data_IF_232419524992
#
_entry.id   IF_232419524992
#
_cell.length_a   1.000
_cell.length_b   1.000
_cell.length_c   1.000
_cell.angle_alpha   90.00
_cell.angle_beta   90.00
_cell.angle_gamma   90.00
#
_symmetry.space_group_name_H-M   'P 1'
#
loop_
_entity.id
_entity.type
_entity.pdbx_description
1 polymer ?
#
# COMPACT_ATOMS: atom_id res chain seq x y z
N UNK A 1 -3.90 -19.91 0.89
CA UNK A 1 -3.70 -19.39 1.52
C UNK A 1 -2.01 -19.60 3.12
N UNK A 2 -3.13 -21.21 3.23
CA UNK A 2 -1.80 -22.06 3.99
C UNK A 2 -0.31 -21.75 3.23
N UNK A 3 -0.54 -22.38 2.07
CA UNK A 3 0.78 -22.75 1.41
C UNK A 3 1.58 -21.51 1.15
N UNK A 4 0.86 -20.58 1.23
CA UNK A 4 1.42 -19.16 1.13
C UNK A 4 1.87 -18.52 2.49
N UNK A 5 2.05 -19.04 3.55
CA UNK A 5 2.02 -18.57 4.81
C UNK A 5 2.94 -19.61 5.32
N UNK A 6 3.11 -20.94 4.94
CA UNK A 6 4.15 -21.64 4.93
C UNK A 6 5.38 -21.47 3.42
N UNK A 7 5.36 -21.03 3.05
CA UNK A 7 6.26 -20.64 1.59
C UNK A 7 6.94 -19.28 2.67
N UNK A 8 6.34 -18.29 2.68
CA UNK A 8 6.58 -17.47 3.69
C UNK A 8 7.64 -17.50 5.04
N UNK A 9 7.42 -18.86 5.53
CA UNK A 9 7.97 -19.04 6.73
C UNK A 9 9.21 -19.41 6.61
N UNK A 10 9.39 -20.54 5.43
CA UNK A 10 10.22 -21.04 4.59
C UNK A 10 11.91 -20.20 4.44
N UNK A 11 11.07 -18.94 3.23
CA UNK A 11 11.84 -18.00 3.38
C UNK A 11 12.24 -17.31 4.48
N UNK A 12 11.35 -16.87 5.11
CA UNK A 12 12.32 -16.14 6.41
C UNK A 12 13.12 -17.09 7.50
N UNK A 13 13.29 -18.14 7.43
CA UNK A 13 14.36 -19.43 7.54
C UNK A 13 15.42 -18.85 6.91
N UNK A 14 15.14 -19.32 5.69
CA UNK A 14 16.55 -19.71 4.57
C UNK A 14 17.23 -18.33 4.69
N UNK A 15 16.85 -17.08 4.18
CA UNK A 15 16.95 -15.99 4.55
C UNK A 15 17.40 -14.98 5.94
N UNK A 16 17.17 -15.74 7.04
CA UNK A 16 17.28 -15.18 7.94
C UNK A 16 16.35 -13.84 8.53
N UNK A 17 15.03 -13.85 8.01
CA UNK A 17 14.49 -12.36 7.96
C UNK A 17 14.68 -12.09 9.33
N UNK A 18 14.21 -12.71 10.40
CA UNK A 18 13.77 -12.71 11.80
C UNK A 18 15.13 -12.14 12.38
N UNK A 19 15.98 -12.41 12.07
CA UNK A 19 17.76 -12.04 12.42
C UNK A 19 18.28 -10.86 12.30
N UNK A 20 17.96 -9.55 12.45
CA UNK A 20 18.74 -8.40 11.67
C UNK A 20 20.16 -8.77 11.74
N UNK A 21 21.04 -9.07 12.30
CA UNK A 21 22.31 -9.00 12.44
C UNK A 21 22.59 -9.94 11.29
N UNK A 22 21.96 -11.08 11.20
CA UNK A 22 22.10 -12.04 9.63
C UNK A 22 21.66 -11.48 8.56
N UNK A 23 20.98 -10.91 8.26
CA UNK A 23 20.26 -9.96 7.47
C UNK A 23 19.62 -8.06 7.77
N UNK A 24 20.93 -7.64 7.61
CA UNK A 24 20.70 -5.95 7.95
C UNK A 24 20.34 -5.14 6.99
N UNK A 25 20.21 -6.23 5.59
CA UNK A 25 19.41 -5.30 4.24
C UNK A 25 18.05 -5.48 4.17
N UNK A 26 17.53 -6.32 5.04
CA UNK A 26 16.01 -6.87 5.09
C UNK A 26 15.50 -5.72 6.24
N UNK A 27 14.27 -5.26 5.32
CA UNK A 27 13.35 -4.00 5.91
C UNK A 27 12.55 -4.39 7.02
N UNK A 28 12.82 -3.75 8.45
CA UNK A 28 12.15 -4.05 9.49
C UNK A 28 11.03 -2.19 9.96
N UNK A 29 9.80 -3.09 10.45
CA UNK A 29 9.33 -2.00 11.59
C UNK A 29 9.12 -2.28 12.34
N UNK A 30 9.27 -1.23 13.59
CA UNK A 30 9.18 -1.60 14.64
C UNK A 30 9.93 -3.06 15.39
N UNK A 31 10.78 -3.27 15.34
CA UNK A 31 11.67 -4.62 15.62
C UNK A 31 10.99 -5.84 14.58
N UNK A 32 10.32 -5.75 13.66
CA UNK A 32 9.60 -6.54 13.16
C UNK A 32 10.00 -6.47 11.52
N UNK A 33 10.55 -7.88 10.64
CA UNK A 33 10.62 -8.04 9.70
C UNK A 33 9.21 -7.67 9.10
N UNK A 34 9.39 -6.85 8.06
CA UNK A 34 8.18 -6.13 7.43
C UNK A 34 8.20 -7.12 5.90
N UNK A 35 6.72 -7.22 5.97
CA UNK A 35 6.09 -8.12 4.62
C UNK A 35 4.98 -7.13 4.02
N UNK A 36 5.02 -7.04 2.73
CA UNK A 36 3.87 -5.96 2.33
C UNK A 36 2.84 -7.10 1.73
N UNK A 37 1.51 -7.10 1.88
CA UNK A 37 0.31 -7.86 1.60
C UNK A 37 -0.21 -6.74 0.30
N UNK A 38 -0.32 -6.90 -0.98
CA UNK A 38 -1.13 -6.03 -1.76
C UNK A 38 -2.29 -6.24 -2.84
N UNK A 39 -2.84 -5.93 -2.86
CA UNK A 39 -3.95 -5.33 -4.11
C UNK A 39 -5.34 -6.02 -2.73
N UNK A 40 -5.54 -5.18 -1.15
CA UNK A 40 -6.60 -5.98 -0.62
C UNK A 40 -7.68 -4.65 -0.74
N UNK A 41 -8.79 -5.56 -0.65
CA UNK A 41 -10.22 -4.11 -1.04
C UNK A 41 -10.42 -3.64 -2.59
N UNK A 42 -9.67 -4.22 -3.63
CA UNK A 42 -10.06 -3.42 -4.87
C UNK A 42 -11.25 -4.40 -4.82
N UNK A 43 -12.43 -3.44 -6.49
CA UNK A 43 -13.33 -4.01 -6.68
C UNK A 43 -13.34 -4.50 -8.02
N UNK A 44 -12.69 -5.40 -8.02
CA UNK A 44 -12.33 -5.74 -9.71
C UNK A 44 -11.96 -7.50 -10.28
N UNK A 45 -13.65 -7.72 -9.18
CA UNK A 45 -14.14 -8.92 -9.45
C UNK A 45 -12.46 -10.17 -9.70
N UNK A 46 -11.56 -9.79 -8.60
CA UNK A 46 -10.62 -11.01 -8.01
C UNK A 46 -10.91 -11.95 -7.96
N UNK A 47 -10.58 -13.33 -7.83
CA UNK A 47 -10.89 -14.20 -6.70
C UNK A 47 -10.55 -14.52 -5.74
N UNK A 48 -9.84 -13.75 -5.03
CA UNK A 48 -10.07 -13.49 -3.31
C UNK A 48 -10.21 -12.20 -2.61
N UNK A 49 -10.94 -12.30 -1.85
CA UNK A 49 -11.75 -11.46 -0.69
C UNK A 49 -11.14 -10.75 0.41
N UNK A 50 -11.85 -10.79 1.29
CA UNK A 50 -11.39 -9.97 2.66
C UNK A 50 -11.33 -10.73 3.57
N UNK A 51 -11.70 -11.85 3.26
CA UNK A 51 -11.65 -13.45 4.08
C UNK A 51 -10.28 -13.91 4.01
N UNK A 52 -9.95 -14.31 2.60
CA UNK A 52 -7.99 -14.36 2.57
C UNK A 52 -7.34 -13.93 2.78
N UNK A 53 -8.00 -12.38 2.57
CA UNK A 53 -6.66 -11.67 3.12
C UNK A 53 -6.39 -11.28 4.73
N UNK A 54 -7.69 -11.83 5.86
CA UNK A 54 -7.55 -11.65 7.05
C UNK A 54 -6.92 -12.71 7.59
N UNK A 55 -7.37 -13.93 6.12
CA UNK A 55 -6.61 -14.87 7.14
C UNK A 55 -5.10 -14.76 6.71
N UNK A 56 -4.29 -14.05 5.92
CA UNK A 56 -3.00 -14.01 5.67
C UNK A 56 -2.76 -13.27 6.48
N UNK A 57 -3.24 -12.19 7.17
CA UNK A 57 -2.58 -10.93 7.80
C UNK A 57 -2.81 -11.47 8.76
N UNK A 58 -3.59 -12.33 9.69
CA UNK A 58 -3.10 -12.87 11.41
C UNK A 58 -2.28 -14.22 11.18
N UNK A 59 -2.54 -14.85 9.64
CA UNK A 59 -0.85 -15.81 9.68
C UNK A 59 0.18 -14.87 9.81
N UNK A 60 0.57 -13.74 9.01
CA UNK A 60 1.95 -13.36 8.96
C UNK A 60 2.24 -12.39 10.53
N UNK A 61 0.99 -11.74 10.96
CA UNK A 61 1.23 -11.05 12.20
C UNK A 61 1.46 -12.35 13.28
N UNK A 62 0.79 -13.72 12.95
CA UNK A 62 1.08 -14.79 14.60
C UNK A 62 2.71 -15.33 14.23
N UNK A 63 3.10 -14.85 12.78
CA UNK A 63 5.16 -15.86 12.69
C UNK A 63 5.38 -14.50 12.96
N UNK A 64 5.51 -13.36 13.65
CA UNK A 64 6.06 -12.04 14.14
C UNK A 64 6.66 -11.25 13.10
N UNK A 65 5.57 -11.29 12.13
CA UNK A 65 6.10 -9.77 10.32
C UNK A 65 5.59 -8.80 11.32
N UNK A 66 5.92 -7.69 10.82
CA UNK A 66 5.10 -6.70 10.64
C UNK A 66 4.27 -6.49 9.29
N UNK A 67 3.08 -6.00 8.96
CA UNK A 67 2.19 -6.01 7.88
C UNK A 67 2.04 -4.57 7.30
N UNK A 68 2.59 -4.24 6.07
CA UNK A 68 2.06 -3.15 4.89
C UNK A 68 1.06 -3.83 4.00
N UNK A 69 -0.35 -2.98 4.02
CA UNK A 69 -0.75 -3.23 3.76
C UNK A 69 -1.49 -2.40 2.39
N UNK A 70 -1.55 -2.88 1.07
CA UNK A 70 -1.85 -2.30 -0.23
C UNK A 70 -3.36 -2.37 -0.74
N UNK A 71 -3.66 -0.80 -0.65
CA UNK A 71 -5.39 -1.03 -0.64
C UNK A 71 -5.93 0.17 -1.81
N UNK A 72 -6.97 0.40 -2.50
CA UNK A 72 -6.93 1.40 -3.62
C UNK A 72 -7.53 2.47 -2.81
N UNK A 73 -7.27 3.35 -3.84
CA UNK A 73 -6.68 4.74 -3.65
C UNK A 73 -8.51 5.30 -2.44
N UNK A 74 -9.30 4.51 -3.02
CA UNK A 74 -10.84 5.18 -2.20
C UNK A 74 -11.17 4.49 -1.22
N UNK A 75 -10.22 3.78 -0.27
CA UNK A 75 -10.61 2.57 0.95
C UNK A 75 -10.97 3.68 1.49
N UNK A 76 -10.96 4.53 2.35
CA UNK A 76 -11.28 4.96 3.36
C UNK A 76 -13.13 5.45 3.46
N UNK A 77 -12.74 5.67 1.70
CA UNK A 77 -14.89 6.03 1.49
C UNK A 77 -15.73 4.83 1.50
N UNK A 78 -15.20 3.81 1.17
CA UNK A 78 -15.58 2.35 0.25
C UNK A 78 -16.35 2.84 -1.03
N UNK A 79 -15.62 3.69 -2.10
CA UNK A 79 -16.19 3.48 -3.26
C UNK A 79 -14.95 3.27 -4.56
N UNK A 80 -15.66 3.88 -5.09
CA UNK A 80 -14.89 3.93 -6.84
C UNK A 80 -14.39 2.18 -7.15
N UNK A 81 -13.10 2.56 -6.96
CA UNK A 81 -12.02 1.41 -7.02
C UNK A 81 -12.14 0.34 -5.69
N UNK A 82 -12.89 0.60 -5.23
CA UNK A 82 -12.59 -0.17 -3.81
C UNK A 82 -13.89 -0.70 -3.23
N UNK A 83 -13.88 -2.03 -2.50
CA UNK A 83 -15.18 -3.03 -2.52
C UNK A 83 -15.94 -1.89 -1.25
N UNK A 84 -17.36 -1.97 -1.36
CA UNK A 84 -18.20 -1.35 -0.13
C UNK A 84 -18.15 -1.73 1.31
N UNK A 85 -17.54 -2.79 1.23
CA UNK A 85 -17.77 -3.96 2.69
C UNK A 85 -16.77 -3.13 4.00
N UNK A 86 -17.78 -2.71 4.65
CA UNK A 86 -16.71 -2.22 5.80
C UNK A 86 -15.60 -2.91 6.62
N UNK A 87 -16.07 -3.89 6.15
CA UNK A 87 -14.71 -4.98 7.02
C UNK A 87 -13.48 -4.67 7.02
N UNK A 88 -13.20 -4.39 5.27
CA UNK A 88 -11.53 -3.36 4.99
C UNK A 88 -11.09 -2.68 5.77
N UNK A 89 -12.36 -1.61 6.78
CA UNK A 89 -11.30 -0.93 7.91
C UNK A 89 -10.74 -1.43 8.69
N UNK A 90 -11.64 -3.08 9.40
CA UNK A 90 -11.06 -3.55 10.36
C UNK A 90 -9.78 -3.78 10.03
N UNK A 91 -9.92 -4.69 8.92
CA UNK A 91 -8.38 -5.59 8.19
C UNK A 91 -7.31 -4.51 8.48
N UNK A 92 -7.57 -3.38 7.99
CA UNK A 92 -6.74 -2.16 7.81
C UNK A 92 -6.50 -2.04 9.73
N UNK A 93 -6.79 -1.67 10.15
CA UNK A 93 -6.37 -1.86 11.70
C UNK A 93 -5.72 -2.92 12.06
N UNK A 94 -5.90 -3.93 11.73
CA UNK A 94 -4.80 -4.94 12.10
C UNK A 94 -3.59 -4.96 11.81
N UNK A 95 -3.24 -4.16 10.09
CA UNK A 95 -2.24 -3.81 9.50
C UNK A 95 -1.04 -2.51 10.30
N UNK A 96 0.53 -3.11 9.94
CA UNK A 96 1.33 -2.03 11.15
C UNK A 96 1.35 -0.81 10.15
N UNK A 97 1.52 -0.93 8.57
CA UNK A 97 1.35 0.26 7.41
C UNK A 97 0.58 -0.41 6.65
N UNK A 98 -0.28 1.35 5.92
CA UNK A 98 -0.96 1.48 5.15
C UNK A 98 -0.50 1.76 3.83
N UNK A 99 -0.49 1.45 2.89
CA UNK A 99 0.24 2.31 1.95
C UNK A 99 -0.86 2.24 0.34
N UNK A 100 -2.08 3.00 0.50
CA UNK A 100 -2.67 3.38 -1.07
C UNK A 100 -2.26 3.35 -2.40
N UNK A 101 -3.17 3.23 -3.44
CA UNK A 101 -2.69 2.70 -4.63
C UNK A 101 -3.07 4.22 -5.33
N UNK A 102 -1.76 4.95 -5.61
CA UNK A 102 -2.06 6.14 -6.57
C UNK A 102 -1.35 6.45 -7.78
N UNK A 103 -0.82 5.52 -7.81
CA UNK A 103 -0.46 5.55 -9.22
C UNK A 103 -1.01 5.45 -10.56
N UNK A 104 -1.04 6.30 -11.43
CA UNK A 104 -1.86 6.95 -12.56
C UNK A 104 -3.25 7.33 -12.51
N UNK A 105 -3.47 7.76 -11.09
CA UNK A 105 -4.78 8.35 -10.67
C UNK A 105 -4.93 10.06 -10.55
N UNK A 106 -3.67 10.66 -10.77
CA UNK A 106 -3.64 11.74 -10.49
C UNK A 106 -2.50 12.50 -11.79
N UNK A 107 -2.58 13.48 -12.29
CA UNK A 107 -1.45 14.09 -12.71
C UNK A 107 -1.43 15.66 -11.82
N UNK A 108 -0.79 16.61 -12.71
CA UNK A 108 -0.19 17.83 -11.68
C UNK A 108 -1.06 18.21 -11.74
N UNK A 109 -2.24 18.72 -12.54
CA UNK A 109 -3.21 19.66 -12.54
C UNK A 109 -4.41 19.12 -11.28
N UNK A 110 -4.88 18.13 -11.56
CA UNK A 110 -5.64 17.12 -10.37
C UNK A 110 -4.71 16.94 -8.93
N UNK A 111 -3.30 16.88 -8.80
CA UNK A 111 -2.76 16.64 -7.74
C UNK A 111 -3.52 17.32 -6.09
N UNK A 112 -3.55 18.77 -6.34
CA UNK A 112 -4.24 18.62 -5.37
C UNK A 112 -5.84 18.21 -4.30
N UNK A 113 -6.17 18.10 -5.33
CA UNK A 113 -7.55 17.16 -4.92
C UNK A 113 -7.01 16.01 -4.32
N UNK A 114 -6.05 15.48 -4.82
CA UNK A 114 -5.46 14.23 -3.82
C UNK A 114 -4.74 14.35 -3.00
N UNK A 115 -3.66 14.63 -3.12
CA UNK A 115 -2.80 15.75 -1.82
C UNK A 115 -4.13 15.80 -0.45
N UNK A 116 -5.19 16.38 -0.72
CA UNK A 116 -6.01 16.28 0.70
C UNK A 116 -6.87 15.14 0.90
N UNK A 117 -7.02 14.42 0.04
CA UNK A 117 -7.19 12.94 0.18
C UNK A 117 -6.11 12.19 0.82
N UNK A 118 -4.59 12.43 1.10
CA UNK A 118 -3.86 11.78 1.03
C UNK A 118 -3.62 12.28 2.79
N UNK A 119 -3.80 13.68 3.00
CA UNK A 119 -4.06 14.52 4.06
C UNK A 119 -5.07 13.92 5.26
N UNK A 120 -5.88 13.57 4.67
CA UNK A 120 -7.25 12.89 5.31
C UNK A 120 -7.11 11.70 5.88
N UNK A 121 -6.39 10.72 5.06
CA UNK A 121 -5.87 9.04 5.23
C UNK A 121 -5.08 9.47 6.10
N UNK A 122 -3.68 10.14 6.53
CA UNK A 122 -3.27 10.28 7.46
C UNK A 122 -3.78 10.41 8.83
N UNK A 123 -4.65 11.43 8.81
CA UNK A 123 -5.33 12.10 10.15
C UNK A 123 -6.23 10.36 10.48
N UNK A 124 -6.59 10.10 9.41
CA UNK A 124 -7.46 8.72 9.97
C UNK A 124 -6.36 7.62 10.37
N UNK A 125 -5.47 7.13 9.65
CA UNK A 125 -4.37 6.57 10.16
C UNK A 125 -3.85 6.42 11.38
N UNK A 126 -3.17 7.77 12.08
CA UNK A 126 -3.05 7.98 13.01
C UNK A 126 -3.94 8.09 13.96
N UNK A 127 -5.10 8.04 13.82
CA UNK A 127 -6.19 7.75 14.85
C UNK A 127 -6.31 6.59 15.32
N UNK A 128 -6.45 5.37 14.19
CA UNK A 128 -5.93 3.94 14.56
C UNK A 128 -5.17 3.28 14.55
N UNK A 129 -4.02 4.30 14.69
CA UNK A 129 -2.65 3.46 15.15
C UNK A 129 -1.87 2.62 14.30
N UNK A 130 -2.37 2.92 13.17
CA UNK A 130 -1.66 2.62 11.33
C UNK A 130 -0.47 3.64 11.09
N UNK A 131 0.38 3.11 10.51
CA UNK A 131 1.45 4.17 10.13
C UNK A 131 1.38 4.28 8.60
N UNK A 132 1.21 5.40 8.04
CA UNK A 132 0.86 5.78 6.55
C UNK A 132 2.11 5.62 5.70
N UNK A 133 2.21 4.88 4.59
CA UNK A 133 3.60 5.13 3.50
C UNK A 133 2.37 5.74 2.13
N UNK A 134 2.86 6.94 1.98
CA UNK A 134 2.36 8.06 1.32
C UNK A 134 2.67 7.06 -0.40
N UNK A 135 1.80 6.99 -1.35
CA UNK A 135 2.79 6.60 -2.48
C UNK A 135 2.86 7.74 -3.27
N UNK A 136 4.02 7.53 -3.92
CA UNK A 136 4.38 8.94 -5.05
C UNK A 136 4.71 8.55 -6.19
N UNK A 137 4.83 9.13 -7.42
CA UNK A 137 4.77 8.60 -8.58
C UNK A 137 6.02 10.00 -9.41
N UNK A 138 6.83 9.56 -10.21
CA UNK A 138 7.49 10.10 -11.16
C UNK A 138 6.57 10.84 -12.27
N UNK A 139 6.06 10.03 -12.93
CA UNK A 139 4.57 9.88 -14.00
C UNK A 139 4.49 8.61 -14.39
N UNK A 140 3.66 8.28 -15.33
CA UNK A 140 2.89 7.24 -15.89
C UNK A 140 2.92 7.12 -17.06
N UNK A 141 2.48 6.24 -17.96
CA UNK A 141 2.30 5.91 -19.19
C UNK A 141 1.61 4.67 -19.20
N UNK A 142 0.24 4.61 -19.47
CA UNK A 142 -0.44 3.37 -19.79
C UNK A 142 -0.14 2.98 -21.48
N UNK A 143 0.11 3.75 -22.40
CA UNK A 143 0.43 3.26 -23.72
C UNK A 143 1.78 2.35 -23.48
N UNK A 144 2.84 3.04 -22.53
CA UNK A 144 4.00 1.95 -22.35
C UNK A 144 3.51 0.48 -22.12
N UNK A 145 2.27 0.77 -21.16
CA UNK A 145 1.90 -0.35 -20.21
C UNK A 145 0.78 -1.82 -21.41
N UNK A 146 0.09 -0.90 -21.66
CA UNK A 146 -0.98 -1.54 -22.44
C UNK A 146 -1.23 -1.29 -24.00
N UNK A 147 -0.14 -0.80 -24.51
CA UNK A 147 -0.31 -0.12 -26.01
C UNK A 147 -0.49 1.25 -26.66
N UNK A 148 -0.05 1.19 -27.70
CA UNK A 148 0.30 2.77 -28.44
C UNK A 148 -1.32 3.23 -28.42
N UNK A 149 -2.68 2.26 -28.10
CA UNK A 149 -3.65 2.62 -28.16
C UNK A 149 -4.32 3.72 -27.18
N UNK A 150 -3.43 2.88 -26.41
CA UNK A 150 -3.87 3.94 -24.75
C UNK A 150 -2.93 5.20 -24.34
N UNK A 151 -3.34 5.95 -24.74
CA UNK A 151 -2.54 7.20 -25.07
C UNK A 151 -2.61 8.32 -23.45
N UNK A 152 -3.28 7.91 -22.70
CA UNK A 152 -2.88 8.17 -21.31
C UNK A 152 -1.57 8.01 -20.87
N UNK A 153 -1.47 9.62 -20.50
CA UNK A 153 0.32 9.59 -20.13
C UNK A 153 0.20 11.06 -19.01
N UNK A 154 1.17 10.93 -17.86
CA UNK A 154 1.55 11.90 -17.05
C UNK A 154 2.59 12.37 -17.39
N UNK A 155 3.27 12.95 -17.60
CA UNK A 155 4.53 13.52 -17.47
C UNK A 155 5.46 13.74 -16.61
N UNK A 156 6.57 13.61 -16.44
CA UNK A 156 7.20 13.63 -15.39
C UNK A 156 7.84 14.70 -14.78
N UNK A 157 7.73 16.32 -15.84
CA UNK A 157 8.08 17.64 -15.55
C UNK A 157 9.52 17.75 -15.02
N UNK A 158 10.46 16.56 -15.49
CA UNK A 158 11.89 16.93 -15.52
C UNK A 158 12.01 16.77 -13.62
N UNK A 159 11.35 15.86 -13.01
CA UNK A 159 10.86 15.44 -11.65
C UNK A 159 10.32 16.75 -10.86
N UNK A 160 9.66 17.66 -11.24
CA UNK A 160 8.98 18.55 -10.64
C UNK A 160 7.66 18.07 -10.10
N UNK A 161 6.86 17.03 -10.37
CA UNK A 161 6.23 16.44 -10.39
C UNK A 161 5.95 15.70 -9.18
N UNK A 162 7.10 14.83 -8.62
CA UNK A 162 7.27 13.93 -7.99
C UNK A 162 7.78 14.58 -7.51
N UNK A 163 8.56 15.78 -7.07
CA UNK A 163 9.53 16.64 -5.90
C UNK A 163 8.01 17.58 -5.22
N UNK A 164 6.97 17.65 -5.89
CA UNK A 164 5.41 18.53 -5.42
C UNK A 164 4.99 17.05 -4.55
N UNK A 165 4.55 16.17 -4.65
CA UNK A 165 4.52 14.99 -3.91
C UNK A 165 5.12 14.55 -2.80
N UNK A 166 6.60 14.24 -3.14
CA UNK A 166 7.12 14.12 -1.86
C UNK A 166 6.95 15.24 -0.98
N UNK A 167 7.01 16.75 -1.09
CA UNK A 167 6.83 17.71 -0.11
C UNK A 167 5.30 17.61 0.02
N UNK A 168 4.16 16.96 -0.24
CA UNK A 168 3.01 17.25 -0.21
C UNK A 168 3.18 16.07 1.34
N UNK A 169 3.26 15.04 1.29
CA UNK A 169 3.53 14.10 1.78
C UNK A 169 4.13 14.15 3.42
N UNK A 170 5.42 15.02 3.04
CA UNK A 170 5.99 15.76 4.70
C UNK A 170 5.26 16.34 5.10
N UNK A 171 4.79 17.24 4.58
CA UNK A 171 3.75 18.20 5.44
C UNK A 171 2.75 18.12 5.74
N UNK A 172 2.06 16.76 4.94
CA UNK A 172 0.79 16.06 5.71
C UNK A 172 1.50 15.54 6.82
N UNK A 173 2.72 15.08 7.15
CA UNK A 173 3.74 14.13 8.65
C UNK A 173 3.39 13.00 8.60
N UNK A 174 3.84 12.35 7.11
CA UNK A 174 4.27 11.22 6.83
C UNK A 174 5.55 10.94 6.98
#
# INVERSE_FOLDING_TARGET
>A
EKLLLKDIDEIAKRYSLKDHAKNPSYLYHNGKPLVTVWGVGFNDNRSYGLNEAEYIIDGLKSQGFSVMLGVPTQWRKLEGDTESDPRLHELIRKCDILMPWFVGRYNETTYPKYQKLVEEDIQWAKKNLVDYAPLVYPGFSWGNMKGKEHNSFIPRNKGSFLWKQLMGAIRAGA
#
